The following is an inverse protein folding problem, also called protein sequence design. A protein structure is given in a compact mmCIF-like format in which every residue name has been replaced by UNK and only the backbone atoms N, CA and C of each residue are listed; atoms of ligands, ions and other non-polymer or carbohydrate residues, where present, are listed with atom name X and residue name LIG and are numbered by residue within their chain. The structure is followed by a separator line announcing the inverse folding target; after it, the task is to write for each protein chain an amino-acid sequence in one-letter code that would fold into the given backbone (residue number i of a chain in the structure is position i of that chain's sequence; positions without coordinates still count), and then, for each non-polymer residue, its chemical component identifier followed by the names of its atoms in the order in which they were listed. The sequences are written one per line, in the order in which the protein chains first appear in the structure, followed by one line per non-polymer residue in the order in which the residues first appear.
data_IF_639728767992
#
_entry.id   IF_639728767992
#
_cell.length_a   1.000
_cell.length_b   1.000
_cell.length_c   1.000
_cell.angle_alpha   90.00
_cell.angle_beta   90.00
_cell.angle_gamma   90.00
#
_symmetry.space_group_name_H-M   'P 1'
#
loop_
_entity.id
_entity.type
_entity.pdbx_description
1 polymer ?
#
# COMPACT_ATOMS: atom_id res chain seq x y z
N UNK A 1 15.27 2.28 -2.70
CA UNK A 1 14.97 1.12 -2.17
C UNK A 1 15.87 -0.27 -2.93
N UNK A 2 15.60 -0.08 -4.10
CA UNK A 2 15.95 -1.30 -4.76
C UNK A 2 17.77 -1.74 -4.84
N UNK A 3 17.91 -0.34 -4.84
CA UNK A 3 19.71 -0.08 -4.97
C UNK A 3 19.98 -0.38 -3.18
N UNK A 4 19.85 0.08 -2.41
CA UNK A 4 19.68 -0.19 -0.87
C UNK A 4 20.14 -1.48 -0.76
N UNK A 5 18.26 -2.36 -1.07
CA UNK A 5 18.15 -4.29 -0.45
C UNK A 5 19.32 -4.75 -1.26
N UNK A 6 19.70 -4.11 -2.90
CA UNK A 6 20.37 -5.30 -3.79
C UNK A 6 22.14 -5.15 -2.90
N UNK A 7 22.31 -4.41 -2.76
CA UNK A 7 23.45 -4.16 -2.46
C UNK A 7 24.17 -3.59 -0.84
N UNK A 8 23.40 -4.36 0.18
CA UNK A 8 23.03 -3.96 1.84
C UNK A 8 24.47 -4.75 1.96
N UNK A 9 24.96 -5.97 1.56
CA UNK A 9 26.30 -6.60 2.09
C UNK A 9 27.61 -6.67 1.32
N UNK A 10 27.44 -5.89 0.42
CA UNK A 10 28.71 -5.64 -0.73
C UNK A 10 29.27 -4.43 -0.73
N UNK A 11 28.58 -3.22 -0.30
CA UNK A 11 29.28 -2.00 -0.10
C UNK A 11 29.77 -1.40 1.15
N UNK A 12 30.58 -0.16 1.19
CA UNK A 12 30.67 0.49 2.00
C UNK A 12 29.96 1.11 2.74
N UNK A 13 29.93 1.45 4.41
CA UNK A 13 29.21 2.25 4.78
C UNK A 13 28.68 3.27 4.50
N UNK A 14 29.62 4.18 4.05
CA UNK A 14 29.02 5.76 3.27
C UNK A 14 28.18 5.47 2.29
N UNK A 15 28.37 4.35 1.61
CA UNK A 15 27.60 4.25 0.36
C UNK A 15 26.17 4.18 0.68
N UNK A 16 25.96 3.07 1.30
CA UNK A 16 24.42 2.70 2.33
C UNK A 16 23.94 4.23 3.02
N UNK A 17 24.78 4.47 4.13
CA UNK A 17 24.54 6.18 4.64
C UNK A 17 23.63 7.00 3.43
N UNK A 18 24.95 7.64 2.00
CA UNK A 18 24.25 8.12 1.11
C UNK A 18 22.55 8.03 0.38
N UNK A 19 22.49 6.31 -0.03
CA UNK A 19 21.71 5.56 -0.49
C UNK A 19 20.24 5.96 -0.08
N UNK A 20 20.72 6.01 1.87
CA UNK A 20 19.13 6.14 2.70
C UNK A 20 19.00 7.80 2.19
N UNK A 21 20.11 8.83 2.49
CA UNK A 21 19.59 10.27 2.37
C UNK A 21 19.39 10.55 0.85
N UNK A 22 19.62 9.48 -0.08
CA UNK A 22 18.83 9.90 -1.36
C UNK A 22 17.44 9.48 -1.32
N UNK A 23 17.13 8.75 -0.60
CA UNK A 23 15.31 8.34 -0.27
C UNK A 23 14.74 9.55 0.19
N UNK A 24 15.30 9.98 1.41
CA UNK A 24 14.38 10.80 1.62
C UNK A 24 14.80 12.46 1.14
N UNK A 25 15.75 12.46 0.49
CA UNK A 25 15.40 13.40 -0.55
C UNK A 25 14.58 13.58 -1.93
N UNK A 26 14.24 12.05 -2.24
CA UNK A 26 13.52 11.26 -3.19
C UNK A 26 12.10 11.19 -2.73
N UNK A 27 11.48 12.10 -1.16
CA UNK A 27 10.39 11.23 -0.48
C UNK A 27 9.76 13.36 -0.44
N UNK A 28 10.84 14.13 -0.85
CA UNK A 28 10.54 15.45 -1.12
C UNK A 28 9.51 15.98 -2.03
N UNK A 29 9.74 15.10 -3.00
CA UNK A 29 8.63 15.05 -4.72
C UNK A 29 7.57 14.61 -4.09
N UNK A 30 7.12 13.45 -3.29
CA UNK A 30 5.70 13.71 -2.83
C UNK A 30 4.90 14.32 -2.53
N UNK A 31 3.48 14.81 -2.86
CA UNK A 31 2.68 15.72 -2.94
C UNK A 31 2.07 15.81 -1.36
N UNK A 32 1.77 16.95 -0.36
CA UNK A 32 0.69 16.88 0.21
C UNK A 32 -0.07 17.13 -0.50
N UNK A 33 -1.10 16.09 -0.24
CA UNK A 33 -2.69 16.25 -0.38
C UNK A 33 -3.37 16.88 0.73
N UNK A 34 -4.34 17.94 0.23
CA UNK A 34 -5.31 18.06 1.37
C UNK A 34 -6.71 17.73 2.07
N UNK A 35 -6.90 17.47 2.71
CA UNK A 35 -7.70 16.77 3.68
C UNK A 35 -7.64 15.48 3.60
N UNK A 36 -7.92 14.75 4.61
CA UNK A 36 -7.59 13.34 5.60
C UNK A 36 -7.76 12.03 3.90
N UNK A 37 -6.54 11.60 4.31
CA UNK A 37 -5.72 10.85 3.49
C UNK A 37 -5.93 9.24 4.29
N UNK A 38 -6.71 8.10 3.46
CA UNK A 38 -6.15 7.05 3.57
C UNK A 38 -5.53 5.78 3.04
N UNK A 39 -4.50 5.39 3.80
CA UNK A 39 -3.18 4.28 2.34
C UNK A 39 -4.12 3.19 2.72
N UNK A 40 -4.10 2.46 1.75
CA UNK A 40 -4.44 0.46 1.74
C UNK A 40 -3.31 0.10 1.29
N UNK A 41 -2.39 -0.24 2.10
CA UNK A 41 -1.25 -1.51 1.36
C UNK A 41 -1.55 -2.77 1.99
N UNK A 42 -1.73 -3.14 0.36
CA UNK A 42 -1.85 -4.65 0.60
C UNK A 42 -0.65 -5.36 0.91
N UNK A 43 -0.70 -6.41 1.69
CA UNK A 43 0.41 -7.45 2.35
C UNK A 43 0.11 -8.47 2.48
N UNK A 44 -1.00 -8.80 1.31
CA UNK A 44 -1.51 -10.69 1.31
C UNK A 44 -0.08 -11.03 0.48
N UNK A 45 -0.47 -12.81 0.70
CA UNK A 45 0.57 -13.56 0.24
C UNK A 45 1.23 -13.45 -1.51
N UNK A 46 0.59 -12.65 -2.43
CA UNK A 46 0.75 -12.63 -3.51
C UNK A 46 1.66 -11.49 -3.46
N UNK A 47 1.66 -10.26 -2.63
CA UNK A 47 2.82 -9.27 -2.54
C UNK A 47 3.72 -9.87 -2.45
N UNK A 48 4.10 -10.81 -1.87
CA UNK A 48 5.74 -11.49 -1.64
C UNK A 48 6.37 -11.32 -2.84
N UNK A 49 5.47 -11.75 -4.40
CA UNK A 49 6.01 -11.85 -5.31
C UNK A 49 7.52 -10.95 -5.92
N UNK A 50 8.13 -11.06 -6.85
CA UNK A 50 9.09 -10.02 -7.19
C UNK A 50 8.20 -8.94 -8.21
N UNK A 51 8.49 -7.69 -7.72
CA UNK A 51 8.01 -6.57 -8.42
C UNK A 51 8.18 -7.21 -10.12
N UNK A 52 9.57 -7.19 -10.38
CA UNK A 52 9.52 -7.52 -11.85
C UNK A 52 8.60 -8.78 -12.28
N UNK A 53 7.96 -9.10 -11.44
CA UNK A 53 7.90 -10.54 -12.01
C UNK A 53 8.70 -12.06 -12.13
N UNK A 54 8.56 -13.11 -12.03
CA UNK A 54 9.35 -14.13 -12.20
C UNK A 54 10.00 -13.99 -13.82
N UNK A 55 11.18 -13.76 -13.93
CA UNK A 55 12.38 -13.69 -14.99
C UNK A 55 13.35 -14.85 -14.34
N UNK A 56 13.44 -15.44 -15.58
CA UNK A 56 14.91 -16.45 -15.09
C UNK A 56 16.05 -15.20 -15.35
N UNK A 57 16.84 -15.37 -14.07
CA UNK A 57 17.86 -15.05 -14.18
C UNK A 57 18.01 -13.33 -14.32
N UNK A 58 17.21 -12.56 -13.82
CA UNK A 58 16.55 -11.00 -13.82
C UNK A 58 15.43 -10.76 -12.73
N UNK A 59 15.43 -11.78 -11.65
CA UNK A 59 14.17 -10.91 -10.66
C UNK A 59 15.01 -10.54 -9.80
N UNK A 60 13.96 -9.37 -9.59
CA UNK A 60 14.65 -8.38 -8.42
C UNK A 60 14.08 -9.01 -7.03
N UNK A 61 14.96 -8.56 -6.25
CA UNK A 61 15.52 -8.65 -4.12
C UNK A 61 13.58 -7.84 -3.81
N UNK A 62 13.33 -7.01 -4.60
CA UNK A 62 12.56 -6.13 -4.21
C UNK A 62 11.13 -7.06 -4.30
N UNK A 63 10.18 -6.80 -3.60
CA UNK A 63 8.68 -7.39 -3.78
C UNK A 63 7.76 -6.50 -3.74
N UNK A 64 6.19 -7.27 -4.44
CA UNK A 64 5.43 -5.69 -4.49
C UNK A 64 4.99 -5.50 -2.81
N UNK A 65 4.85 -6.07 -1.96
CA UNK A 65 5.01 -5.52 -0.91
C UNK A 65 6.29 -4.84 -0.50
N UNK A 66 7.39 -4.78 -0.87
CA UNK A 66 8.05 -3.69 -0.31
C UNK A 66 8.14 -2.34 -0.81
N UNK A 67 7.33 -2.32 -2.45
CA UNK A 67 6.85 -1.00 -2.95
C UNK A 67 5.79 -0.52 -2.00
N UNK A 68 4.61 -1.56 -2.05
CA UNK A 68 3.34 -0.65 -1.18
C UNK A 68 3.95 -0.41 -0.24
N UNK A 69 4.68 -0.67 0.88
CA UNK A 69 4.89 -0.91 2.45
C UNK A 69 6.05 0.86 1.82
N UNK A 70 6.57 0.96 1.28
CA UNK A 70 7.54 2.48 0.21
C UNK A 70 6.34 3.65 0.20
N UNK A 71 5.27 3.17 -0.54
CA UNK A 71 4.17 3.90 -0.91
C UNK A 71 3.40 4.58 0.11
N UNK A 72 3.36 3.53 1.34
CA UNK A 72 2.67 3.95 2.41
C UNK A 72 3.14 4.70 2.98
N UNK A 73 4.54 4.21 3.40
CA UNK A 73 5.12 5.50 4.25
C UNK A 73 5.73 6.90 4.11
N UNK A 74 5.89 6.82 2.74
CA UNK A 74 6.33 8.24 1.92
C UNK A 74 5.12 9.20 2.10
N UNK A 75 3.58 8.58 1.59
CA UNK A 75 2.82 9.28 2.04
C UNK A 75 2.23 9.84 3.42
N UNK A 76 2.60 8.52 4.09
CA UNK A 76 2.16 9.33 5.77
C UNK A 76 3.58 10.25 6.30
N UNK A 77 4.49 10.40 5.77
CA UNK A 77 5.43 11.02 6.50
C UNK A 77 5.20 12.45 5.32
N UNK A 78 4.78 12.83 4.44
CA UNK A 78 4.52 13.97 3.62
C UNK A 78 3.11 14.36 4.23
N UNK A 79 2.03 13.65 4.87
CA UNK A 79 0.82 13.60 5.25
C UNK A 79 0.62 13.26 6.91
N UNK A 80 1.00 13.79 7.62
CA UNK A 80 0.80 13.39 8.64
C UNK A 80 -0.16 12.69 9.85
N UNK A 81 -1.07 13.65 9.40
CA UNK A 81 -2.74 13.01 9.76
C UNK A 81 -3.13 11.97 8.60
N UNK A 82 -2.85 11.37 7.85
CA UNK A 82 -3.07 10.19 7.10
C UNK A 82 -2.77 9.26 7.82
N UNK A 83 -4.16 8.09 7.28
CA UNK A 83 -3.97 6.75 7.78
C UNK A 83 -3.40 5.58 6.98
N UNK A 84 -2.74 4.84 7.48
CA UNK A 84 -2.15 3.43 6.62
C UNK A 84 -2.94 2.52 7.40
N UNK A 85 -3.47 1.92 6.40
CA UNK A 85 -4.84 0.40 7.05
C UNK A 85 -4.37 -0.63 6.09
N UNK A 86 -3.18 -1.32 6.69
CA UNK A 86 -2.90 -2.66 5.83
C UNK A 86 -4.10 -2.95 5.72
N UNK A 87 -3.82 -4.41 4.51
CA UNK A 87 -4.77 -5.33 4.15
C UNK A 87 -4.64 -6.91 3.88
N UNK A 88 -5.17 -7.82 4.49
CA UNK A 88 -5.16 -9.21 3.81
C UNK A 88 -6.15 -9.29 3.41
N UNK A 89 -7.17 -10.77 4.07
CA UNK A 89 -8.02 -10.99 4.11
C UNK A 89 -9.21 -9.92 5.39
N UNK A 90 -8.58 -9.14 5.79
CA UNK A 90 -9.06 -8.24 6.84
C UNK A 90 -8.25 -7.56 6.93
N UNK A 91 -8.27 -6.27 7.54
CA UNK A 91 -7.68 -4.67 7.74
C UNK A 91 -7.02 -5.18 9.02
N UNK A 92 -5.70 -5.24 8.83
CA UNK A 92 -4.33 -5.56 9.58
C UNK A 92 -4.09 -4.20 10.63
N UNK A 93 -4.26 -4.26 12.10
CA UNK A 93 -3.87 -3.21 12.79
C UNK A 93 -2.15 -3.17 12.61
N UNK A 94 -2.10 -1.78 12.33
CA UNK A 94 -0.51 -1.20 12.17
C UNK A 94 -0.71 0.08 12.50
N UNK A 95 0.39 0.13 13.73
CA UNK A 95 0.99 1.76 14.36
C UNK A 95 2.07 1.90 13.42
N UNK A 96 2.06 3.26 12.89
CA UNK A 96 3.30 3.78 12.30
C UNK A 96 3.49 5.67 12.99
N UNK A 97 4.54 6.08 12.95
CA UNK A 97 5.33 6.85 13.56
C UNK A 97 5.38 7.56 12.34
N UNK A 98 4.64 8.67 11.76
CA UNK A 98 5.14 9.74 10.53
C UNK A 98 6.45 10.31 11.09
N UNK A 99 6.84 10.52 11.97
CA UNK A 99 7.90 10.99 12.14
C UNK A 99 9.26 9.97 11.96
N UNK A 100 9.10 8.29 12.08
CA UNK A 100 9.93 7.40 11.83
C UNK A 100 10.71 7.34 10.36
N UNK A 101 11.50 7.19 10.09
CA UNK A 101 12.16 6.75 8.59
C UNK A 101 11.26 6.51 7.71
N UNK A 102 11.29 6.79 6.28
CA UNK A 102 10.36 5.73 5.67
C UNK A 102 10.62 4.21 5.20
N UNK A 103 11.93 4.52 5.46
CA UNK A 103 12.71 2.95 5.65
C UNK A 103 12.06 2.07 6.83
N UNK A 104 11.91 2.50 7.87
CA UNK A 104 11.39 1.96 9.46
C UNK A 104 9.99 1.80 9.17
N UNK A 105 9.47 2.64 8.94
CA UNK A 105 8.14 2.37 8.97
C UNK A 105 8.00 1.26 7.59
N UNK A 106 8.60 1.62 6.21
CA UNK A 106 8.39 0.79 5.08
C UNK A 106 9.02 -1.01 5.44
N UNK A 107 10.06 -1.04 6.47
CA UNK A 107 9.77 -2.75 7.39
C UNK A 107 8.99 -2.79 8.17
N UNK A 108 8.66 -1.90 8.56
CA UNK A 108 7.51 -2.33 10.07
C UNK A 108 6.32 -3.42 8.97
N UNK A 109 5.59 -2.40 8.41
CA UNK A 109 4.43 -2.58 6.86
C UNK A 109 5.32 -4.13 6.42
N UNK A 110 6.21 -4.36 5.60
CA UNK A 110 6.63 -5.40 5.05
C UNK A 110 6.95 -6.73 5.78
N UNK A 111 6.85 -6.40 7.59
CA UNK A 111 7.03 -7.72 8.65
C UNK A 111 5.23 -8.63 8.99
N UNK A 112 4.52 -7.51 8.45
CA UNK A 112 3.37 -7.70 8.82
C UNK A 112 2.72 -9.81 8.22
N UNK A 113 2.11 -9.97 9.33
CA UNK A 113 1.76 -11.44 8.40
C UNK A 113 0.98 -11.75 7.16
N UNK A 114 1.77 -12.23 6.66
CA UNK A 114 0.70 -12.09 5.29
C UNK A 114 -0.41 -13.26 4.87
N UNK A 115 -1.61 -13.23 4.29
CA UNK A 115 -2.72 -13.81 4.10
C UNK A 115 -3.50 -13.90 3.07
N UNK A 116 -5.16 -13.99 2.77
CA UNK A 116 -5.42 -14.23 1.76
C UNK A 116 -5.50 -12.52 1.11
N UNK A 117 -6.35 -12.20 0.08
CA UNK A 117 -6.47 -10.77 -0.77
C UNK A 117 -8.29 -10.68 -0.53
N UNK A 118 -8.24 -9.36 0.36
CA UNK A 118 -9.54 -9.56 0.21
C UNK A 118 -9.76 -7.58 0.52
N UNK A 119 -9.46 -6.77 -0.86
CA UNK A 119 -9.36 -5.50 -0.91
C UNK A 119 -10.51 -5.05 -0.40
N UNK A 120 -11.85 -5.40 0.25
CA UNK A 120 -13.24 -4.93 0.37
C UNK A 120 -12.94 -4.57 1.74
N UNK A 121 -12.07 -5.05 2.58
CA UNK A 121 -11.77 -4.73 4.32
C UNK A 121 -11.39 -3.73 4.19
N UNK A 122 -10.18 -3.03 4.08
CA UNK A 122 -10.18 -1.62 4.95
C UNK A 122 -11.40 -0.89 4.38
N UNK A 123 -11.93 -0.85 3.47
CA UNK A 123 -13.53 0.03 3.56
C UNK A 123 -14.29 -0.26 4.04
N UNK A 124 -14.61 -1.68 4.00
CA UNK A 124 -15.68 -2.21 5.84
C UNK A 124 -15.20 -1.61 6.86
N UNK A 125 -14.00 -1.85 7.12
CA UNK A 125 -13.38 -1.25 7.79
C UNK A 125 -13.31 0.18 8.54
N UNK A 126 -13.74 1.13 7.29
CA UNK A 126 -13.74 2.63 7.41
C UNK A 126 -15.47 2.72 7.62
N UNK A 127 -16.24 2.36 6.86
CA UNK A 127 -17.81 1.98 7.09
C UNK A 127 -17.90 1.82 8.25
N UNK A 128 -17.89 0.65 8.74
CA UNK A 128 -17.86 0.64 10.01
C UNK A 128 -18.26 1.34 11.48
N UNK A 129 -16.33 2.42 11.23
CA UNK A 129 -16.58 3.59 12.26
C UNK A 129 -17.17 4.78 11.39
N UNK A 130 -18.16 4.87 10.43
CA UNK A 130 -18.70 6.08 9.79
C UNK A 130 -17.40 6.86 9.75
N UNK A 131 -16.60 6.58 9.13
CA UNK A 131 -15.16 7.45 9.36
C UNK A 131 -15.90 7.86 7.78
N UNK A 132 -14.46 9.30 7.39
CA UNK A 132 -14.81 10.32 6.37
C UNK A 132 -13.02 10.82 5.81
N UNK A 133 -12.76 10.53 4.41
CA UNK A 133 -11.90 11.29 3.69
C UNK A 133 -11.90 11.48 2.81
N UNK A 134 -11.18 12.22 2.37
CA UNK A 134 -10.77 13.01 0.89
C UNK A 134 -10.28 12.04 -0.10
N UNK A 135 -9.35 11.44 -0.11
CA UNK A 135 -8.68 10.76 -0.82
C UNK A 135 -8.61 9.25 -0.18
N UNK A 136 -8.36 7.82 -0.74
CA UNK A 136 -8.48 6.88 -0.58
C UNK A 136 -7.48 5.86 -1.35
N UNK A 137 -6.39 5.77 -1.30
CA UNK A 137 -5.19 5.28 -2.04
C UNK A 137 -4.70 3.23 -1.75
N UNK A 138 -5.24 2.97 -2.83
CA UNK A 138 -4.99 0.95 -3.34
C UNK A 138 -3.54 1.14 -3.33
N UNK A 139 -2.68 0.94 -3.03
CA UNK A 139 -1.58 -0.12 -3.15
C UNK A 139 -1.66 -1.42 -3.07
N UNK A 140 -1.80 -2.14 -4.02
CA UNK A 140 -1.50 -3.77 -4.54
C UNK A 140 -0.74 -3.81 -6.06
N UNK A 141 -1.00 -5.55 -5.93
CA UNK A 141 0.08 -6.09 -7.25
C UNK A 141 -0.81 -5.89 -8.80
N UNK A 142 -2.16 -6.47 -8.22
CA UNK A 142 -3.15 -6.72 -9.47
C UNK A 142 -4.84 -7.59 -9.07
N UNK A 143 -4.99 -6.99 -7.82
CA UNK A 143 -6.12 -7.70 -6.97
C UNK A 143 -6.90 -6.09 -6.91
N UNK A 144 -7.04 -5.15 -7.43
CA UNK A 144 -7.51 -4.09 -6.06
C UNK A 144 -8.75 -4.58 -6.49
N UNK A 145 -9.74 -4.36 -7.24
CA UNK A 145 -11.31 -4.96 -7.20
C UNK A 145 -11.63 -6.17 -6.93
N UNK A 146 -10.74 -7.25 -6.62
CA UNK A 146 -11.59 -9.01 -7.01
C UNK A 146 -12.03 -9.45 -5.58
N UNK A 147 -13.43 -9.09 -5.03
CA UNK A 147 -14.10 -9.18 -4.19
C UNK A 147 -14.84 -10.28 -4.25
N UNK A 148 -15.66 -11.25 -5.31
CA UNK A 148 -16.63 -11.73 -5.59
C UNK A 148 -16.11 -13.20 -6.29
N UNK A 149 -16.36 -14.62 -5.65
CA UNK A 149 -16.53 -15.13 -6.12
C UNK A 149 -17.46 -16.00 -7.70
N UNK A 150 -17.98 -14.51 -8.45
CA UNK A 150 -18.57 -15.26 -9.43
C UNK A 150 -18.19 -14.09 -10.46
N UNK A 151 -17.05 -13.79 -10.96
CA UNK A 151 -16.50 -12.98 -11.94
C UNK A 151 -15.83 -14.07 -12.79
N UNK A 152 -16.46 -13.62 -14.02
CA UNK A 152 -16.28 -14.73 -15.37
C UNK A 152 -17.42 -15.64 -16.10
N UNK A 153 -19.13 -15.79 -15.12
CA UNK A 153 -19.90 -16.49 -16.08
C UNK A 153 -21.13 -15.16 -16.33
N UNK A 154 -21.21 -15.25 -17.25
CA UNK A 154 -22.64 -14.40 -17.25
C UNK A 154 -22.96 -13.38 -16.53
N UNK A 155 -22.62 -11.97 -16.52
CA UNK A 155 -22.93 -10.55 -16.45
C UNK A 155 -22.49 -10.32 -14.80
N UNK A 156 -21.18 -10.75 -14.09
CA UNK A 156 -21.13 -10.30 -12.83
C UNK A 156 -21.20 -9.34 -12.40
N UNK A 157 -22.07 -9.20 -10.73
CA UNK A 157 -22.46 -7.85 -10.71
C UNK A 157 -21.55 -7.27 -9.56
N UNK A 158 -21.64 -5.82 -9.45
CA UNK A 158 -20.95 -5.37 -8.21
C UNK A 158 -19.51 -6.17 -7.27
N UNK A 159 -18.66 -5.97 -7.56
CA UNK A 159 -17.87 -6.57 -6.47
C UNK A 159 -18.05 -5.62 -4.69
N UNK A 160 -17.72 -6.90 -4.14
CA UNK A 160 -18.14 -5.98 -2.53
C UNK A 160 -16.97 -4.91 -2.17
N UNK A 161 -15.80 -5.03 -2.74
CA UNK A 161 -15.26 -3.65 -2.95
C UNK A 161 -15.90 -2.57 -3.20
N UNK A 162 -16.65 -2.64 -4.71
CA UNK A 162 -17.67 -1.72 -4.93
C UNK A 162 -18.82 -1.04 -4.68
N UNK A 163 -19.43 -1.82 -3.71
CA UNK A 163 -20.23 -1.41 -2.41
C UNK A 163 -19.98 -0.67 -1.47
N UNK A 164 -18.68 -1.43 -1.02
CA UNK A 164 -18.06 -0.48 0.44
C UNK A 164 -17.89 0.72 -0.33
N UNK A 165 -17.63 0.77 -1.35
CA UNK A 165 -16.88 2.20 -2.00
C UNK A 165 -18.32 3.15 -2.24
N UNK A 166 -19.23 2.62 -2.57
CA UNK A 166 -20.66 3.33 -2.88
C UNK A 166 -20.97 3.75 -1.61
N UNK A 167 -21.19 3.02 -0.62
CA UNK A 167 -21.83 3.08 0.86
C UNK A 167 -20.55 4.62 1.17
N UNK A 168 -19.16 4.29 1.28
CA UNK A 168 -18.29 5.55 1.77
C UNK A 168 -18.87 6.89 1.10
N UNK A 169 -18.83 6.98 -0.82
CA UNK A 169 -19.06 7.93 -1.46
C UNK A 169 -20.15 8.46 -0.62
N UNK A 170 -21.54 7.91 -0.60
CA UNK A 170 -22.78 8.34 -0.18
C UNK A 170 -22.50 9.28 1.08
N UNK A 171 -21.82 8.85 1.80
CA UNK A 171 -21.29 9.76 3.23
C UNK A 171 -20.49 10.87 2.78
N UNK A 172 -19.22 10.49 1.93
CA UNK A 172 -18.53 11.70 1.34
C UNK A 172 -18.64 12.02 0.09
N UNK A 173 -19.56 12.83 -0.81
CA UNK A 173 -19.26 12.51 -2.17
C UNK A 173 -18.45 13.30 -3.15
N UNK A 174 -17.32 13.82 -2.19
CA UNK A 174 -16.46 13.98 -2.83
C UNK A 174 -14.82 13.55 -2.50
N UNK A 175 -15.38 12.03 -2.04
CA UNK A 175 -14.50 11.65 -2.00
C UNK A 175 -13.89 10.89 -2.97
N UNK A 176 -12.62 10.76 -3.40
CA UNK A 176 -11.52 9.67 -4.32
C UNK A 176 -10.87 8.64 -4.12
N UNK A 177 -10.79 7.69 -4.64
CA UNK A 177 -10.20 6.89 -4.77
C UNK A 177 -9.18 6.31 -6.20
N UNK A 178 -7.97 6.03 -5.67
CA UNK A 178 -7.08 5.71 -6.39
C UNK A 178 -6.58 4.49 -6.21
N UNK A 179 -6.52 3.95 -7.39
CA UNK A 179 -5.75 2.12 -6.96
C UNK A 179 -4.10 2.24 -7.87
N UNK A 180 -3.72 1.97 -7.08
CA UNK A 180 -1.94 1.77 -7.61
C UNK A 180 -1.60 -0.15 -7.79
N UNK A 181 -1.49 -0.23 -9.00
CA UNK A 181 -1.24 -1.76 -9.25
C UNK A 181 -0.10 -2.08 -9.40
N UNK A 182 0.99 -2.60 -9.00
CA UNK A 182 2.38 -2.89 -9.10
C UNK A 182 2.81 -3.58 -10.19
N UNK A 183 2.22 -4.57 -10.48
CA UNK A 183 1.90 -4.99 -11.17
C UNK A 183 1.17 -5.50 -12.67
#
# INVERSE_FOLDING_TARGET
MAAFMNSANDVPQSILNALQDAMEIAIKNVPRVTGKVYVFPDVSGSMHSPVTGHRVGSTSKVRCLDVAALVAAAILRKNPEAEVIPFESKAIPCRLNPRDSVMTNARTLASLPAGGTNCSAPLEYLNRQKAKGDLLIYVSDNESWLDSPHYGWCGGGTTATMQEWASFKRRNRQAKMVCIDIQ
#
